data_IF_440166149261
#
_entry.id   IF_440166149261
#
_cell.length_a   1.000
_cell.length_b   1.000
_cell.length_c   1.000
_cell.angle_alpha   90.00
_cell.angle_beta   90.00
_cell.angle_gamma   90.00
#
_symmetry.space_group_name_H-M   'P 1'
#
loop_
_entity.id
_entity.type
_entity.pdbx_description
1 polymer ?
#
# COMPACT_ATOMS: atom_id res chain seq x y z
N UNK A 1 -24.41 -9.28 -8.82
CA UNK A 1 -23.17 -9.61 -9.23
C UNK A 1 -22.60 -8.05 -10.39
N UNK A 2 -21.94 -7.26 -9.96
CA UNK A 2 -21.48 -6.13 -10.98
C UNK A 2 -20.66 -6.56 -11.54
N UNK A 3 -19.98 -7.13 -12.62
CA UNK A 3 -19.10 -7.14 -13.22
C UNK A 3 -18.48 -5.60 -14.16
N UNK A 4 -17.25 -5.03 -13.13
CA UNK A 4 -16.41 -3.85 -13.89
C UNK A 4 -16.01 -3.77 -15.07
N UNK A 5 -16.28 -4.00 -16.15
CA UNK A 5 -15.10 -4.02 -17.13
C UNK A 5 -14.62 -2.93 -17.07
N UNK A 6 -13.27 -3.25 -16.51
CA UNK A 6 -12.04 -1.94 -16.87
C UNK A 6 -11.37 -1.54 -18.25
N UNK A 7 -11.89 -0.20 -18.83
CA UNK A 7 -11.52 -0.19 -20.16
C UNK A 7 -9.84 -0.26 -20.25
N UNK A 8 -9.58 -1.79 -21.13
CA UNK A 8 -8.38 -1.92 -20.72
C UNK A 8 -7.96 -0.51 -21.87
N UNK A 9 -8.88 -0.14 -23.13
CA UNK A 9 -7.88 0.74 -24.23
C UNK A 9 -7.76 2.16 -23.31
N UNK A 10 -7.65 2.31 -22.07
CA UNK A 10 -7.01 3.48 -21.57
C UNK A 10 -5.48 2.95 -20.92
N UNK A 11 -5.38 1.80 -20.74
CA UNK A 11 -3.42 1.62 -20.39
C UNK A 11 -2.68 1.38 -21.44
N UNK A 12 -3.29 1.17 -22.50
CA UNK A 12 -2.51 0.87 -23.73
C UNK A 12 -1.85 2.12 -24.46
N UNK A 13 -2.09 3.52 -23.96
CA UNK A 13 -1.41 4.69 -24.29
C UNK A 13 -0.37 4.76 -23.74
N UNK A 14 0.24 4.44 -23.03
CA UNK A 14 1.46 4.24 -22.97
C UNK A 14 2.23 2.84 -22.58
N UNK A 15 3.66 2.90 -22.88
CA UNK A 15 4.44 1.70 -22.90
C UNK A 15 4.77 0.84 -21.53
N UNK A 16 3.23 0.37 -20.59
CA UNK A 16 3.58 -0.01 -19.34
C UNK A 16 2.61 -1.40 -19.80
N UNK A 17 3.87 -2.22 -19.46
CA UNK A 17 3.29 -3.93 -19.59
C UNK A 17 2.72 -4.20 -18.41
N UNK A 18 0.97 -4.76 -18.14
CA UNK A 18 0.19 -5.38 -17.37
C UNK A 18 0.67 -6.55 -16.50
N UNK A 19 1.25 -6.04 -15.58
CA UNK A 19 1.76 -7.11 -14.38
C UNK A 19 0.57 -8.23 -14.08
N UNK A 20 0.71 -9.25 -14.49
CA UNK A 20 -0.04 -10.74 -13.53
C UNK A 20 0.00 -10.64 -12.82
N UNK A 21 -1.19 -10.22 -11.85
CA UNK A 21 -1.09 -10.40 -10.64
C UNK A 21 -1.83 -11.64 -10.22
N UNK A 22 -2.02 -12.16 -8.74
CA UNK A 22 -2.49 -13.47 -8.08
C UNK A 22 -3.30 -12.68 -7.39
N UNK A 23 -4.75 -13.69 -7.60
CA UNK A 23 -5.88 -13.22 -6.68
C UNK A 23 -5.34 -13.52 -5.04
N UNK A 24 -6.16 -12.17 -3.96
CA UNK A 24 -6.03 -12.46 -2.56
C UNK A 24 -4.47 -12.81 -2.14
N UNK A 25 -3.39 -11.91 -3.30
CA UNK A 25 -2.23 -11.56 -2.60
C UNK A 25 -1.37 -10.34 -2.18
N UNK A 26 -2.67 -9.99 -1.03
CA UNK A 26 -2.28 -8.50 -0.42
C UNK A 26 -0.91 -9.06 -0.04
N UNK A 27 -0.32 -9.88 0.24
CA UNK A 27 1.26 -10.26 1.16
C UNK A 27 1.85 -10.24 -0.23
N UNK A 28 1.76 -10.06 -1.64
CA UNK A 28 2.55 -9.64 -2.89
C UNK A 28 3.03 -8.31 -3.15
N UNK A 29 1.82 -7.45 -2.71
CA UNK A 29 2.11 -5.97 -2.91
C UNK A 29 2.57 -5.45 -1.83
N UNK A 30 3.96 -4.16 -2.50
CA UNK A 30 4.57 -3.37 -1.69
C UNK A 30 3.87 -2.35 -0.93
N UNK A 31 2.77 -1.79 -1.48
CA UNK A 31 1.89 -0.70 -0.49
C UNK A 31 0.89 -1.51 0.36
N UNK A 32 0.53 -2.53 0.79
CA UNK A 32 -0.10 -3.01 1.58
C UNK A 32 1.12 -2.67 2.79
N UNK A 33 1.99 -3.06 2.83
CA UNK A 33 3.35 -2.62 3.57
C UNK A 33 2.95 -0.98 4.30
N UNK A 34 3.15 -0.35 3.23
CA UNK A 34 3.65 1.47 3.62
C UNK A 34 1.83 1.46 4.08
N UNK A 35 0.75 1.28 3.77
CA UNK A 35 -0.13 1.44 4.07
C UNK A 35 -0.60 0.84 6.04
N UNK A 36 0.19 -0.18 6.43
CA UNK A 36 0.30 -0.80 8.07
C UNK A 36 0.83 0.21 8.30
N UNK A 37 2.36 0.97 7.88
CA UNK A 37 3.34 1.67 9.18
C UNK A 37 2.14 3.11 8.89
N UNK A 38 1.87 3.70 7.91
CA UNK A 38 1.18 4.89 7.86
C UNK A 38 0.14 4.83 8.97
N UNK A 39 -1.07 3.74 8.64
CA UNK A 39 -2.07 3.35 9.82
C UNK A 39 -1.82 3.49 10.94
N UNK A 40 -0.35 3.00 11.63
CA UNK A 40 0.19 2.35 12.85
C UNK A 40 0.68 3.98 13.14
N UNK A 41 1.13 5.06 12.51
CA UNK A 41 1.75 6.07 12.97
C UNK A 41 0.70 7.18 12.57
N UNK A 42 -0.20 6.72 12.34
CA UNK A 42 -1.38 7.69 12.50
C UNK A 42 -2.23 7.85 13.94
N UNK A 43 -2.30 6.16 14.11
CA UNK A 43 -2.89 5.47 15.59
C UNK A 43 -2.45 5.96 16.70
N UNK A 44 -0.63 5.77 16.28
CA UNK A 44 0.27 6.38 17.49
C UNK A 44 0.24 8.34 17.56
N UNK A 45 -0.09 9.06 16.38
CA UNK A 45 0.36 10.27 16.85
C UNK A 45 -1.31 10.74 17.46
N UNK A 46 -2.73 10.18 17.16
CA UNK A 46 -3.99 10.49 17.56
C UNK A 46 -3.79 9.76 19.36
N UNK A 47 -3.50 8.82 19.58
CA UNK A 47 -3.01 8.57 21.01
C UNK A 47 -2.23 9.86 21.60
N UNK A 48 -0.92 9.75 21.12
CA UNK A 48 -0.14 10.59 21.22
C UNK A 48 -0.89 12.45 21.70
N UNK A 49 -1.68 12.76 21.06
CA UNK A 49 -2.55 14.11 20.67
C UNK A 49 -3.64 13.96 21.58
N UNK A 50 -4.11 13.23 22.02
CA UNK A 50 -5.50 12.70 22.73
C UNK A 50 -6.54 12.77 21.52
N UNK A 51 -6.21 12.48 20.48
CA UNK A 51 -7.42 12.97 19.24
C UNK A 51 -8.63 11.85 19.36
N UNK A 52 -9.70 12.48 20.38
CA UNK A 52 -10.93 11.80 19.90
C UNK A 52 -11.66 11.98 18.68
N UNK A 53 -11.57 12.94 18.40
CA UNK A 53 -12.90 13.69 16.90
C UNK A 53 -11.62 14.43 16.81
N UNK A 54 -11.98 14.24 15.19
CA UNK A 54 -11.40 14.94 14.12
C UNK A 54 -12.22 15.13 13.09
N UNK A 55 -11.81 15.98 12.34
CA UNK A 55 -12.83 16.81 11.02
C UNK A 55 -12.54 15.73 9.64
N UNK A 56 -13.03 15.76 9.19
CA UNK A 56 -12.30 15.17 7.49
C UNK A 56 -11.30 15.71 7.00
N UNK A 57 -11.28 17.46 7.00
CA UNK A 57 -9.75 18.09 6.24
C UNK A 57 -8.59 17.90 7.62
N UNK A 58 -8.68 17.70 8.92
CA UNK A 58 -8.02 17.85 9.57
C UNK A 58 -7.28 16.23 9.95
N UNK A 59 -8.13 15.18 9.46
CA UNK A 59 -7.25 14.24 8.99
C UNK A 59 -6.69 13.65 7.99
N UNK A 60 -7.39 14.11 7.20
CA UNK A 60 -6.51 14.45 5.92
C UNK A 60 -5.28 14.72 5.40
N UNK A 61 -5.47 16.10 5.68
CA UNK A 61 -3.63 16.78 6.32
C UNK A 61 -2.84 16.24 7.08
N UNK A 62 -2.58 15.36 8.03
CA UNK A 62 -2.04 14.76 9.21
C UNK A 62 -2.15 13.31 7.84
N UNK A 63 -3.03 12.71 7.39
CA UNK A 63 -2.80 11.88 6.68
C UNK A 63 -1.66 11.87 5.05
N UNK A 64 -1.84 13.45 4.89
CA UNK A 64 -0.98 13.84 3.91
C UNK A 64 0.27 13.74 4.47
N UNK A 65 0.54 14.77 5.38
CA UNK A 65 1.92 14.67 6.30
C UNK A 65 2.43 13.40 6.54
N UNK A 66 1.82 12.55 7.07
CA UNK A 66 2.55 11.05 7.63
C UNK A 66 3.22 10.85 6.42
N UNK A 67 2.17 10.42 5.37
CA UNK A 67 2.55 9.52 4.09
C UNK A 67 4.14 10.76 3.63
N UNK A 68 3.58 12.04 3.24
CA UNK A 68 5.13 12.40 2.99
C UNK A 68 6.31 12.57 3.42
N UNK A 69 6.22 12.58 4.86
CA UNK A 69 7.68 11.94 5.78
C UNK A 69 8.20 10.64 5.90
N UNK A 70 7.48 10.19 5.48
CA UNK A 70 7.95 8.82 4.92
C UNK A 70 9.71 8.67 4.71
N UNK A 71 10.28 8.09 4.96
CA UNK A 71 11.60 8.29 4.79
C UNK A 71 11.78 7.08 3.26
N UNK A 72 12.71 7.86 2.22
CA UNK A 72 12.50 7.26 0.53
C UNK A 72 13.09 5.83 0.78
N UNK A 73 14.19 5.54 2.28
CA UNK A 73 14.43 4.41 2.39
C UNK A 73 13.84 3.38 2.65
N UNK A 74 12.43 3.82 3.50
CA UNK A 74 11.13 2.40 3.64
C UNK A 74 10.05 2.03 2.40
N UNK A 75 10.14 3.01 1.35
CA UNK A 75 9.46 2.60 0.07
C UNK A 75 10.90 1.92 -0.49
N UNK A 76 12.08 2.35 -0.62
CA UNK A 76 13.03 1.61 -1.52
C UNK A 76 13.38 0.04 -1.14
N UNK A 77 13.12 -0.27 0.83
CA UNK A 77 13.62 -1.12 0.83
C UNK A 77 12.04 -2.26 1.22
N UNK A 78 11.32 -1.58 1.08
CA UNK A 78 9.83 -2.30 0.38
C UNK A 78 9.79 -3.19 -0.71
N UNK A 79 10.15 -2.51 -1.55
CA UNK A 79 10.22 -2.69 -2.46
C UNK A 79 11.20 -3.76 -3.15
N UNK A 80 12.55 -3.77 -2.33
CA UNK A 80 13.67 -4.43 -2.03
C UNK A 80 13.64 -5.92 -1.57
N UNK A 81 12.49 -5.86 -0.84
CA UNK A 81 12.18 -6.82 -0.30
C UNK A 81 10.92 -8.04 -0.62
N UNK A 82 10.25 -7.27 -2.09
CA UNK A 82 9.74 -8.47 -2.89
C UNK A 82 10.33 -9.60 -3.47
N UNK A 83 11.81 -9.73 -3.82
CA UNK A 83 11.71 -11.11 -4.06
C UNK A 83 11.93 -12.23 -2.91
N UNK A 84 12.13 -11.95 -1.99
CA UNK A 84 12.24 -12.92 -0.67
C UNK A 84 10.81 -12.66 -0.48
N UNK A 85 9.92 -12.07 -0.37
CA UNK A 85 8.18 -12.59 -0.45
C UNK A 85 7.71 -13.45 -1.36
N UNK A 86 8.22 -13.59 -2.53
CA UNK A 86 8.31 -14.31 -3.58
C UNK A 86 8.76 -15.74 -3.03
N UNK A 87 9.94 -15.64 -2.52
CA UNK A 87 10.92 -16.75 -2.72
C UNK A 87 10.02 -17.78 -1.21
N UNK A 88 10.01 -17.24 -0.69
CA UNK A 88 8.91 -17.36 0.60
C UNK A 88 7.65 -18.13 0.47
N UNK A 89 6.53 -17.23 -0.53
CA UNK A 89 5.27 -18.17 -1.11
C UNK A 89 5.79 -19.22 -1.69
N UNK A 90 6.37 -19.37 -2.60
CA UNK A 90 7.10 -20.73 -3.26
C UNK A 90 7.22 -21.81 -2.36
N UNK A 91 8.45 -21.24 -1.51
CA UNK A 91 8.81 -22.37 -0.41
C UNK A 91 7.59 -23.06 0.69
N UNK A 92 6.68 -22.47 0.73
CA UNK A 92 5.33 -22.67 1.08
C UNK A 92 4.31 -23.16 0.64
N UNK A 93 4.26 -23.17 -0.92
CA UNK A 93 3.40 -23.56 -1.72
C UNK A 93 1.99 -22.88 -2.01
N UNK A 94 2.59 -21.54 -1.85
CA UNK A 94 1.15 -20.64 -2.16
C UNK A 94 0.71 -20.10 -0.58
N UNK A 95 1.25 -20.75 0.48
CA UNK A 95 0.63 -20.40 2.07
C UNK A 95 1.48 -18.78 2.11
#
# INVERSE_FOLDING_TARGET
MVTRRRPKSKLSNGSLDSEKWTPRSPDLNPIEKIFKLVSDALRKQAIRSQITKETYEEFKNRLLFTIQSLPLEVTNNTIASMPNRVKEIIKRKGQ
#
